data_IF_278226990379
#
_entry.id   IF_278226990379
#
_cell.length_a   1.000
_cell.length_b   1.000
_cell.length_c   1.000
_cell.angle_alpha   90.00
_cell.angle_beta   90.00
_cell.angle_gamma   90.00
#
_symmetry.space_group_name_H-M   'P 1'
#
loop_
_entity.id
_entity.type
_entity.pdbx_description
1 polymer ?
#
# COMPACT_ATOMS: atom_id res chain seq x y z
N UNK A 1 -4.56 23.07 28.30
CA UNK A 1 -3.42 22.23 27.53
C UNK A 1 -3.68 21.56 26.69
N UNK A 2 -3.86 21.54 25.23
CA UNK A 2 -4.42 20.88 24.18
C UNK A 2 -3.10 20.61 23.54
N UNK A 3 -2.22 19.79 23.33
CA UNK A 3 -1.22 19.43 22.73
C UNK A 3 -1.95 19.24 20.90
N UNK A 4 -1.61 20.06 20.37
CA UNK A 4 -2.09 19.71 18.60
C UNK A 4 -1.02 18.67 18.31
N UNK A 5 -1.61 17.56 17.49
CA UNK A 5 -1.14 16.60 16.79
C UNK A 5 -0.89 17.28 15.38
N UNK A 6 0.30 17.12 15.18
CA UNK A 6 0.64 18.14 13.93
C UNK A 6 0.29 17.54 12.75
N UNK A 7 -0.84 18.19 11.84
CA UNK A 7 -0.81 17.51 10.32
C UNK A 7 0.24 17.31 9.41
N UNK A 8 1.19 16.11 9.28
CA UNK A 8 1.98 15.82 8.57
C UNK A 8 1.40 15.64 7.04
N UNK A 9 1.30 16.63 6.48
CA UNK A 9 1.10 17.06 5.36
C UNK A 9 1.91 16.22 4.40
N UNK A 10 1.52 15.18 3.88
CA UNK A 10 2.13 13.83 3.11
C UNK A 10 1.93 14.75 1.89
N UNK A 11 2.74 15.77 0.78
CA UNK A 11 3.51 15.74 0.14
C UNK A 11 3.66 14.94 -0.95
N UNK A 12 2.11 15.16 -1.81
CA UNK A 12 1.97 13.98 -3.07
C UNK A 12 3.01 14.81 -4.29
N UNK A 13 3.95 14.63 -4.13
CA UNK A 13 4.94 14.67 -5.73
C UNK A 13 6.41 14.41 -5.18
N UNK A 14 6.90 13.13 -5.80
CA UNK A 14 7.42 14.07 -7.23
C UNK A 14 8.37 12.28 -7.01
N UNK A 15 7.86 11.76 -8.46
CA UNK A 15 9.01 11.71 -10.02
C UNK A 15 9.25 9.94 -9.38
N UNK A 16 8.92 9.34 -10.19
CA UNK A 16 9.78 8.04 -10.87
C UNK A 16 10.51 8.22 -11.82
N UNK A 17 12.22 8.07 -11.35
CA UNK A 17 13.29 8.62 -12.03
C UNK A 17 13.30 6.87 -12.42
N UNK A 18 13.21 7.62 -13.89
CA UNK A 18 13.33 7.05 -15.21
C UNK A 18 13.57 7.97 -16.50
N UNK A 19 14.53 9.13 -15.95
CA UNK A 19 15.39 9.81 -16.66
C UNK A 19 16.06 8.65 -17.66
N UNK A 20 15.92 8.06 -18.37
CA UNK A 20 16.37 7.74 -19.58
C UNK A 20 16.98 8.95 -20.88
N UNK A 21 17.49 9.68 -20.45
CA UNK A 21 18.43 10.84 -21.94
C UNK A 21 18.46 9.89 -22.52
N UNK A 22 17.68 10.19 -23.68
CA UNK A 22 18.11 9.16 -25.23
C UNK A 22 17.07 9.87 -26.46
N UNK A 23 17.89 11.09 -26.48
CA UNK A 23 17.51 11.47 -27.75
C UNK A 23 18.16 10.76 -28.72
N UNK A 24 16.40 10.73 -30.11
CA UNK A 24 16.30 9.58 -30.85
C UNK A 24 16.07 10.41 -32.25
N UNK A 25 16.78 11.82 -33.00
CA UNK A 25 16.99 11.47 -34.11
C UNK A 25 16.60 10.53 -34.98
N UNK A 26 15.71 10.55 -35.91
CA UNK A 26 14.97 9.50 -36.67
C UNK A 26 16.11 8.69 -37.40
N UNK A 27 16.17 7.59 -37.56
CA UNK A 27 15.78 7.06 -38.47
C UNK A 27 15.44 5.44 -38.62
N UNK A 28 14.57 4.82 -39.12
CA UNK A 28 13.62 3.67 -39.75
C UNK A 28 14.67 2.68 -39.12
N UNK A 29 14.30 1.39 -38.26
CA UNK A 29 15.05 0.40 -38.14
C UNK A 29 14.29 -1.04 -37.70
N UNK A 30 13.79 -1.82 -38.26
CA UNK A 30 12.84 -3.03 -37.85
C UNK A 30 13.46 -3.72 -36.75
N UNK A 31 12.90 -3.64 -35.22
CA UNK A 31 13.46 -4.23 -34.14
C UNK A 31 12.52 -5.01 -33.40
N UNK A 32 12.39 -6.00 -33.36
CA UNK A 32 11.52 -7.38 -32.75
C UNK A 32 10.70 -6.72 -31.82
N UNK A 33 9.22 -6.76 -31.71
CA UNK A 33 8.20 -6.98 -31.13
C UNK A 33 7.99 -7.54 -29.38
N UNK A 34 9.14 -7.07 -28.76
CA UNK A 34 9.42 -7.05 -27.58
C UNK A 34 7.97 -6.53 -26.75
N UNK A 35 7.82 -7.61 -26.27
CA UNK A 35 6.41 -6.93 -25.16
C UNK A 35 7.02 -6.26 -24.13
N UNK A 36 6.58 -4.90 -23.82
CA UNK A 36 6.83 -4.10 -22.70
C UNK A 36 6.52 -4.44 -21.56
N UNK A 37 7.43 -4.70 -21.08
CA UNK A 37 7.51 -5.77 -19.45
C UNK A 37 6.35 -5.02 -18.37
N UNK A 38 4.79 -5.40 -18.80
CA UNK A 38 3.82 -4.88 -17.75
C UNK A 38 4.37 -4.26 -16.48
N UNK A 39 3.85 -3.25 -16.39
CA UNK A 39 4.19 -1.96 -15.23
C UNK A 39 3.92 -3.03 -14.18
N UNK A 40 4.41 -3.13 -12.94
CA UNK A 40 3.56 -4.25 -12.12
C UNK A 40 2.69 -3.51 -11.37
N UNK A 41 1.33 -3.92 -11.12
CA UNK A 41 0.27 -3.16 -10.27
C UNK A 41 0.37 -3.18 -8.86
N UNK A 42 0.02 -2.42 -8.38
CA UNK A 42 -0.37 -1.97 -6.87
C UNK A 42 -0.90 -3.05 -6.15
N UNK A 43 -1.32 -3.41 -5.68
CA UNK A 43 -1.91 -4.49 -4.38
C UNK A 43 -3.08 -3.46 -4.42
N UNK A 44 -4.39 -4.31 -4.10
CA UNK A 44 -5.99 -3.71 -3.47
C UNK A 44 -5.64 -3.83 -2.03
N UNK A 45 -6.25 -2.96 -1.40
CA UNK A 45 -6.54 -2.73 -0.17
C UNK A 45 -6.86 -3.84 0.99
N UNK A 46 -7.80 -4.85 0.23
CA UNK A 46 -7.74 -6.33 0.33
C UNK A 46 -6.82 -6.96 0.19
N UNK A 47 -5.78 -7.35 -0.73
CA UNK A 47 -4.80 -7.99 -1.02
C UNK A 47 -3.90 -7.51 0.39
N UNK A 48 -3.75 -6.20 0.49
CA UNK A 48 -2.99 -5.66 1.72
C UNK A 48 -3.31 -6.57 2.96
N UNK A 49 -4.57 -6.65 3.46
CA UNK A 49 -5.18 -7.22 4.43
C UNK A 49 -4.82 -8.72 4.46
N UNK A 50 -5.09 -9.26 3.42
CA UNK A 50 -4.54 -10.59 3.38
C UNK A 50 -3.23 -10.72 3.89
N UNK A 51 -2.27 -9.89 3.21
CA UNK A 51 -1.14 -10.13 3.40
C UNK A 51 -0.51 -9.62 4.53
N UNK A 52 -1.09 -9.10 5.46
CA UNK A 52 -1.42 -8.87 6.73
C UNK A 52 -1.63 -9.81 7.43
N UNK A 53 -2.67 -11.19 7.13
CA UNK A 53 -3.38 -11.91 8.10
C UNK A 53 -4.32 -11.50 8.25
N UNK A 54 -4.80 -10.71 8.32
CA UNK A 54 -6.48 -10.29 8.20
C UNK A 54 -7.53 -11.19 7.62
N UNK A 55 -8.91 -11.79 8.62
CA UNK A 55 -9.73 -12.37 8.21
C UNK A 55 -10.23 -12.04 6.77
N UNK A 56 -10.88 -13.13 5.64
CA UNK A 56 -11.63 -12.56 4.67
C UNK A 56 -12.96 -11.65 5.26
N UNK A 57 -13.40 -11.49 6.17
CA UNK A 57 -14.37 -10.84 6.72
C UNK A 57 -14.05 -9.79 7.10
N UNK A 58 -13.11 -9.58 6.87
CA UNK A 58 -12.13 -8.01 7.19
C UNK A 58 -12.77 -6.73 6.62
N UNK A 59 -13.57 -5.78 7.09
CA UNK A 59 -14.18 -5.02 6.79
C UNK A 59 -12.86 -3.61 6.17
N UNK A 60 -13.30 -3.15 5.24
CA UNK A 60 -12.15 -2.68 4.13
C UNK A 60 -12.98 -1.19 3.15
N UNK A 61 -12.85 -0.17 3.65
CA UNK A 61 -13.24 0.80 2.90
C UNK A 61 -13.70 0.32 1.21
N UNK A 62 -14.93 1.07 1.02
CA UNK A 62 -14.49 0.58 -0.79
C UNK A 62 -14.03 1.48 -1.29
N UNK A 63 -13.48 1.52 -2.86
CA UNK A 63 -12.70 1.78 -3.41
C UNK A 63 -13.34 3.40 -4.40
N UNK A 64 -13.82 4.10 -4.10
CA UNK A 64 -13.97 5.09 -4.71
C UNK A 64 -12.92 6.00 -5.50
N UNK A 65 -13.63 6.48 -6.19
CA UNK A 65 -13.02 7.61 -7.66
C UNK A 65 -11.76 8.22 -6.88
N UNK A 66 -10.86 8.76 -7.77
CA UNK A 66 -10.28 9.92 -7.13
C UNK A 66 -10.69 11.30 -6.86
N UNK A 67 -11.89 11.59 -7.71
CA UNK A 67 -12.46 12.91 -7.75
C UNK A 67 -13.85 12.29 -6.60
N UNK A 68 -13.90 11.53 -5.44
CA UNK A 68 -14.95 11.22 -4.51
C UNK A 68 -13.78 11.79 -3.14
N UNK A 69 -14.77 12.28 -2.11
CA UNK A 69 -14.51 12.49 -0.79
C UNK A 69 -14.12 11.60 0.11
N UNK A 70 -14.02 10.74 -0.61
CA UNK A 70 -13.90 9.17 0.62
C UNK A 70 -12.34 8.92 -0.49
N UNK A 71 -12.10 9.32 -1.43
CA UNK A 71 -10.93 9.20 -1.86
C UNK A 71 -9.77 9.01 -0.46
N UNK A 72 -9.68 10.35 -0.08
CA UNK A 72 -8.48 10.44 1.07
C UNK A 72 -8.51 9.45 2.38
N UNK A 73 -9.98 8.87 2.32
CA UNK A 73 -10.57 7.87 3.37
C UNK A 73 -9.67 6.69 3.03
N UNK A 74 -9.80 6.49 1.93
CA UNK A 74 -9.65 5.26 1.43
C UNK A 74 -7.98 5.09 1.07
N UNK A 75 -7.23 6.29 0.66
CA UNK A 75 -5.44 6.63 0.85
C UNK A 75 -4.84 6.09 2.23
N UNK A 76 -5.94 6.75 3.19
CA UNK A 76 -5.45 6.79 4.74
C UNK A 76 -5.50 4.92 4.99
N UNK A 77 -6.19 4.17 4.53
CA UNK A 77 -6.60 3.02 4.81
C UNK A 77 -5.00 2.49 4.51
N UNK A 78 -4.22 2.59 3.31
CA UNK A 78 -3.31 2.00 3.07
C UNK A 78 -2.07 2.15 3.93
N UNK A 79 -1.86 3.31 5.33
CA UNK A 79 -1.33 3.62 5.98
C UNK A 79 -1.23 2.92 7.09
N UNK A 80 -2.41 3.23 7.60
CA UNK A 80 -2.97 2.07 8.73
C UNK A 80 -2.69 0.76 8.47
N UNK A 81 -3.11 -0.02 7.65
CA UNK A 81 -2.66 -1.47 7.32
C UNK A 81 -1.13 -1.51 7.00
N UNK A 82 -0.49 -0.86 6.66
CA UNK A 82 1.22 -0.62 6.53
C UNK A 82 1.12 -0.71 8.17
N UNK A 83 0.85 -0.04 8.83
CA UNK A 83 1.43 0.35 10.73
C UNK A 83 0.76 -0.53 11.45
N UNK A 84 -0.15 -1.65 10.80
CA UNK A 84 -1.27 -2.73 11.79
C UNK A 84 -0.19 -3.51 11.70
N UNK A 85 -0.09 -4.31 13.20
CA UNK A 85 0.66 -5.40 13.44
C UNK A 85 -0.33 -7.28 12.80
N UNK A 86 0.55 -7.76 12.45
CA UNK A 86 0.51 -9.14 11.98
C UNK A 86 -0.95 -9.73 12.65
N UNK A 87 -2.02 -10.27 12.81
CA UNK A 87 -3.09 -11.09 13.61
C UNK A 87 -2.69 -12.40 13.86
N UNK A 88 -2.03 -12.94 13.04
CA UNK A 88 -0.98 -13.65 12.61
C UNK A 88 -0.10 -13.96 13.77
N UNK A 89 1.09 -13.19 14.44
CA UNK A 89 1.96 -12.94 15.12
C UNK A 89 1.40 -12.57 16.55
N UNK A 90 0.38 -11.61 16.24
CA UNK A 90 -0.33 -11.24 17.49
C UNK A 90 -0.86 -12.81 18.74
N UNK A 91 -1.45 -13.63 17.57
CA UNK A 91 -2.12 -14.27 18.17
C UNK A 91 -1.17 -15.89 19.06
N UNK A 92 -0.41 -15.93 18.15
CA UNK A 92 0.77 -16.53 19.08
C UNK A 92 1.62 -16.46 19.90
N UNK A 93 2.11 -14.97 19.86
CA UNK A 93 3.16 -14.52 21.37
C UNK A 93 1.51 -14.61 21.98
N UNK A 94 0.32 -14.49 22.19
CA UNK A 94 -1.13 -14.26 23.44
C UNK A 94 -0.87 -15.32 24.00
N UNK A 95 -1.02 -16.76 22.76
CA UNK A 95 -0.93 -18.00 23.44
C UNK A 95 -0.51 -18.65 24.48
N UNK A 96 1.30 -18.08 24.09
CA UNK A 96 2.20 -18.46 25.02
C UNK A 96 2.28 -17.13 25.70
N UNK A 97 1.57 -16.30 26.26
CA UNK A 97 1.90 -15.05 27.53
C UNK A 97 0.65 -15.37 28.22
N UNK A 98 -0.84 -16.13 27.79
CA UNK A 98 -2.00 -16.82 28.77
C UNK A 98 -0.95 -18.10 28.84
N UNK A 99 -0.12 -19.31 28.13
CA UNK A 99 0.42 -20.52 29.11
C UNK A 99 1.17 -20.00 30.02
N UNK A 100 1.83 -19.18 30.13
CA UNK A 100 2.44 -18.57 31.06
C UNK A 100 2.14 -17.70 32.46
N UNK A 101 0.74 -17.23 32.13
CA UNK A 101 -0.14 -16.79 33.38
C UNK A 101 -0.88 -17.71 34.06
N UNK A 102 -0.90 -18.71 33.43
CA UNK A 102 -1.63 -19.57 34.09
C UNK A 102 -1.12 -20.38 34.93
N UNK A 103 -1.10 -19.77 35.76
CA UNK A 103 -0.41 -20.63 37.35
C UNK A 103 -1.00 -22.12 37.99
#
# INVERSE_FOLDING_TARGET
DGEGLGEGDCDGDSEGDLGGSGERDGDNDNLGQGSVPSLGRFYTARECARLMGFPERFVIPGQPSREHPEFEYYARFYHMIGNAVCPAVVKAVAERMLEAMRL
#
